data_IF_251627643578
#
_entry.id   IF_251627643578
#
_cell.length_a   1.000
_cell.length_b   1.000
_cell.length_c   1.000
_cell.angle_alpha   90.00
_cell.angle_beta   90.00
_cell.angle_gamma   90.00
#
_symmetry.space_group_name_H-M   'P 1'
#
loop_
_entity.id
_entity.type
_entity.pdbx_description
1 polymer ?
#
# COMPACT_ATOMS: atom_id res chain seq x y z
N UNK A 1 8.03 -1.82 -9.14
CA UNK A 1 6.74 -1.46 -8.75
C UNK A 1 6.74 -1.68 -7.16
N UNK A 2 6.16 -0.33 -6.39
CA UNK A 2 6.42 -0.58 -4.67
C UNK A 2 5.17 -1.08 -4.26
N UNK A 3 4.16 -1.16 -4.61
CA UNK A 3 2.84 -1.01 -4.20
C UNK A 3 2.79 -1.56 -2.62
N UNK A 4 4.00 -2.37 -2.06
CA UNK A 4 3.84 -2.83 -0.23
C UNK A 4 4.54 -1.86 0.76
N UNK A 5 5.25 -0.97 -0.17
CA UNK A 5 6.48 -0.86 0.54
C UNK A 5 7.89 -1.55 0.69
N UNK A 6 8.18 -2.64 -0.25
CA UNK A 6 8.97 -3.68 -0.29
C UNK A 6 10.41 -3.33 -0.30
N UNK A 7 10.45 -1.99 -1.03
CA UNK A 7 11.88 -1.79 -1.29
C UNK A 7 12.49 -0.61 -0.43
N UNK A 8 11.70 -1.25 0.94
CA UNK A 8 12.41 -0.02 1.67
C UNK A 8 12.14 1.41 1.67
N UNK A 9 11.57 1.95 0.96
CA UNK A 9 11.19 3.21 0.47
C UNK A 9 9.64 3.75 0.33
N UNK A 10 9.20 4.60 0.53
CA UNK A 10 7.66 5.32 0.23
C UNK A 10 7.43 5.62 -1.27
N UNK A 11 8.76 5.89 -1.71
CA UNK A 11 8.19 5.97 -3.55
C UNK A 11 7.56 5.11 -4.44
N UNK A 12 6.78 5.14 -4.86
CA UNK A 12 6.58 6.03 -5.62
C UNK A 12 5.25 6.67 -4.99
N UNK A 13 4.93 6.52 -3.34
CA UNK A 13 3.56 6.83 -3.04
C UNK A 13 3.56 8.35 -1.79
N UNK A 14 2.50 9.34 -2.49
CA UNK A 14 2.61 10.28 -2.24
C UNK A 14 2.16 10.34 -0.68
N UNK A 15 2.37 10.58 0.13
CA UNK A 15 2.35 11.01 1.68
C UNK A 15 0.93 12.03 1.55
N UNK A 16 0.17 11.57 2.61
CA UNK A 16 -0.37 13.34 2.85
C UNK A 16 -1.71 12.86 4.37
N UNK A 17 -1.81 13.83 5.03
CA UNK A 17 -2.52 13.86 6.56
C UNK A 17 -1.41 14.10 7.45
N UNK A 18 -2.21 13.93 8.91
CA UNK A 18 -1.25 14.73 10.03
C UNK A 18 -0.83 13.25 10.80
N UNK A 19 -0.95 11.83 10.31
CA UNK A 19 -0.78 11.00 10.96
C UNK A 19 0.76 10.42 10.73
N UNK A 20 1.20 11.05 9.39
CA UNK A 20 2.55 11.34 8.98
C UNK A 20 2.79 9.53 8.41
N UNK A 21 2.37 8.68 7.96
CA UNK A 21 2.35 7.35 7.70
C UNK A 21 3.71 6.89 7.22
N UNK A 22 4.17 6.01 7.13
CA UNK A 22 5.54 5.64 7.31
C UNK A 22 5.36 3.90 6.94
N UNK A 23 6.84 3.29 6.14
CA UNK A 23 7.00 1.41 6.50
C UNK A 23 7.60 1.88 7.86
N UNK A 24 6.74 0.52 8.10
CA UNK A 24 7.69 0.15 9.70
C UNK A 24 8.31 -1.64 8.93
N UNK A 25 9.20 -1.70 9.89
CA UNK A 25 10.10 -2.91 9.53
C UNK A 25 9.39 -4.03 10.75
N UNK A 26 8.51 -4.30 11.18
CA UNK A 26 8.08 -5.38 12.77
C UNK A 26 8.84 -4.57 13.98
N UNK A 27 9.19 -3.49 13.79
CA UNK A 27 9.49 -2.46 15.15
C UNK A 27 8.72 -2.14 15.97
N UNK A 28 7.59 -2.08 15.41
CA UNK A 28 6.33 -1.87 16.22
C UNK A 28 5.09 -2.86 16.56
N UNK A 29 5.44 -4.13 16.01
CA UNK A 29 4.79 -5.39 16.39
C UNK A 29 5.16 -6.41 16.23
N UNK A 30 5.28 -7.33 17.42
CA UNK A 30 5.76 -8.79 17.29
C UNK A 30 4.58 -9.49 16.94
N UNK A 31 4.63 -10.05 16.18
CA UNK A 31 4.19 -11.36 15.10
C UNK A 31 3.72 -10.68 13.89
N UNK A 32 4.36 -9.90 13.14
CA UNK A 32 4.25 -9.12 11.98
C UNK A 32 4.45 -10.08 11.06
N UNK A 33 3.93 -9.95 9.65
CA UNK A 33 3.96 -11.23 8.88
C UNK A 33 3.73 -10.51 7.36
N UNK A 34 4.31 -9.98 6.55
CA UNK A 34 3.86 -9.05 5.32
C UNK A 34 4.03 -10.72 4.46
N UNK A 35 3.07 -9.48 3.14
CA UNK A 35 2.49 -11.20 2.27
C UNK A 35 4.02 -11.12 1.08
N UNK A 36 4.43 -9.77 1.11
CA UNK A 36 5.71 -9.81 0.51
C UNK A 36 7.13 -8.34 1.08
N UNK A 37 7.80 -8.90 1.09
CA UNK A 37 8.89 -7.80 1.86
C UNK A 37 9.23 -7.78 3.23
N UNK A 38 9.75 -7.15 3.28
CA UNK A 38 9.94 -6.82 5.06
C UNK A 38 9.39 -5.57 5.58
N UNK A 39 8.29 -5.11 5.21
CA UNK A 39 7.80 -3.92 5.40
C UNK A 39 6.09 -3.70 5.39
N UNK A 40 5.09 -2.86 6.21
CA UNK A 40 4.11 -2.55 6.26
C UNK A 40 4.06 -1.05 5.95
N UNK A 41 2.94 -0.78 6.09
CA UNK A 41 2.52 0.73 6.35
C UNK A 41 1.95 0.78 7.61
N UNK A 42 2.37 1.88 7.88
CA UNK A 42 2.25 2.29 9.57
C UNK A 42 1.46 3.70 9.61
N UNK A 43 0.61 4.04 10.58
CA UNK A 43 -0.21 5.48 10.78
C UNK A 43 1.04 6.52 11.26
N UNK A 44 2.04 5.83 12.06
CA UNK A 44 2.93 6.65 12.55
C UNK A 44 2.37 7.85 13.72
N UNK A 45 2.13 8.69 14.03
CA UNK A 45 1.88 10.08 14.67
C UNK A 45 0.31 10.90 14.42
N UNK A 46 -0.85 10.33 14.94
CA UNK A 46 -2.19 11.78 14.94
C UNK A 46 -2.48 10.76 14.22
N UNK A 47 -4.11 11.88 14.08
CA UNK A 47 -5.38 10.41 13.67
C UNK A 47 -5.32 10.26 12.28
N UNK A 48 -5.33 11.09 11.17
CA UNK A 48 -5.32 10.36 10.33
C UNK A 48 -4.24 10.74 9.06
N UNK A 49 -3.76 9.57 8.12
CA UNK A 49 -3.13 9.93 7.08
C UNK A 49 -3.40 9.31 5.73
N UNK A 50 -2.95 9.34 4.39
CA UNK A 50 -3.22 8.79 3.27
C UNK A 50 -1.45 8.05 2.42
N UNK A 51 -2.07 7.63 2.05
CA UNK A 51 -0.32 6.76 0.73
C UNK A 51 -1.61 6.81 -0.44
N UNK A 52 -1.38 7.49 -1.14
CA UNK A 52 -1.65 7.39 -2.71
C UNK A 52 -0.98 7.08 -3.63
N UNK A 53 -0.82 6.18 -4.53
CA UNK A 53 -0.21 5.92 -5.74
C UNK A 53 -0.85 5.70 -7.06
N UNK A 54 -0.45 5.96 -8.66
CA UNK A 54 -0.87 6.07 -9.68
C UNK A 54 -0.78 4.48 -9.87
N UNK A 55 -1.43 3.28 -10.15
CA UNK A 55 -1.13 1.93 -10.53
C UNK A 55 -1.03 1.67 -12.11
N UNK A 56 0.11 1.53 -13.25
CA UNK A 56 -0.25 1.44 -14.54
C UNK A 56 -0.98 -0.16 -14.68
N UNK A 57 -2.07 0.02 -15.61
CA UNK A 57 -2.72 -0.72 -15.67
C UNK A 57 -2.54 -1.67 -17.00
N UNK A 58 -1.85 -1.28 -18.05
CA UNK A 58 -1.19 -0.93 -19.50
C UNK A 58 0.23 -1.09 -19.42
N UNK A 59 0.57 -2.45 -20.30
CA UNK A 59 2.06 -2.69 -20.04
C UNK A 59 2.74 -3.98 -19.99
N UNK A 60 3.84 -4.12 -20.15
CA UNK A 60 4.81 -5.17 -21.10
C UNK A 60 4.48 -6.39 -19.81
N UNK A 61 3.73 -6.01 -18.14
CA UNK A 61 3.89 -6.94 -17.15
C UNK A 61 2.55 -7.15 -16.80
N UNK A 62 1.59 -6.35 -17.81
CA UNK A 62 -0.01 -7.16 -17.79
C UNK A 62 -0.40 -7.31 -18.90
N UNK A 63 -1.38 -7.97 -19.40
CA UNK A 63 -2.09 -8.84 -20.50
C UNK A 63 -2.78 -7.94 -21.40
N UNK A 64 -3.34 -6.54 -20.71
CA UNK A 64 -3.97 -5.40 -21.30
C UNK A 64 -2.95 -4.63 -22.05
N UNK A 65 -3.24 -3.99 -23.05
CA UNK A 65 -3.40 -3.13 -24.21
C UNK A 65 -3.91 -2.08 -24.58
N UNK A 66 -3.36 -0.90 -24.98
CA UNK A 66 -4.30 -0.08 -25.00
C UNK A 66 -5.81 0.07 -26.09
N UNK A 67 -5.07 -0.52 -27.01
CA UNK A 67 -6.05 -1.48 -27.92
C UNK A 67 -7.45 -1.72 -27.50
N UNK A 68 -7.39 -2.62 -26.35
CA UNK A 68 -8.21 -3.39 -25.71
C UNK A 68 -9.21 -2.86 -25.08
N UNK A 69 -8.41 -1.37 -24.65
CA UNK A 69 -9.22 -0.37 -23.41
C UNK A 69 -9.97 0.87 -24.80
N UNK A 70 -9.73 0.92 -26.18
CA UNK A 70 -9.97 1.33 -26.39
C UNK A 70 -11.28 0.70 -27.61
N UNK A 71 -11.06 -0.66 -27.70
CA UNK A 71 -11.90 -0.85 -28.51
C UNK A 71 -13.28 -1.77 -27.64
N UNK A 72 -13.37 -1.12 -25.98
CA UNK A 72 -14.67 -1.30 -25.43
C UNK A 72 -14.62 -2.90 -24.85
N UNK A 73 -13.86 -3.68 -25.39
CA UNK A 73 -14.25 -5.33 -25.42
C UNK A 73 -13.68 -6.41 -24.31
N UNK A 74 -12.93 -5.23 -23.53
CA UNK A 74 -12.23 -5.75 -22.48
C UNK A 74 -12.87 -5.63 -20.81
N UNK A 75 -13.32 -6.82 -20.24
CA UNK A 75 -13.22 -6.40 -18.82
C UNK A 75 -12.58 -6.92 -17.88
N UNK A 76 -11.94 -6.00 -16.82
CA UNK A 76 -10.98 -5.85 -16.38
C UNK A 76 -11.35 -5.18 -14.83
N UNK A 77 -10.48 -6.64 -14.05
CA UNK A 77 -10.54 -6.46 -12.85
C UNK A 77 -9.57 -6.19 -12.21
N UNK A 78 -9.63 -4.80 -10.81
CA UNK A 78 -8.45 -4.32 -10.33
C UNK A 78 -8.84 -5.42 -8.76
N UNK A 79 -8.23 -6.11 -8.31
CA UNK A 79 -7.73 -6.53 -7.37
C UNK A 79 -6.36 -6.75 -6.48
N UNK A 80 -6.89 -5.99 -4.98
CA UNK A 80 -5.72 -5.71 -4.25
C UNK A 80 -6.00 -6.64 -2.91
N UNK A 81 -5.09 -7.43 -2.70
CA UNK A 81 -4.12 -7.90 -1.74
C UNK A 81 -4.26 -7.05 -0.41
N UNK A 82 -4.65 -7.11 0.98
CA UNK A 82 -4.73 -6.14 1.70
C UNK A 82 -4.99 -7.23 3.16
N UNK A 83 -4.03 -6.69 3.96
CA UNK A 83 -4.31 -7.30 5.67
C UNK A 83 -3.83 -5.89 6.72
N UNK A 84 -4.85 -5.78 7.44
CA UNK A 84 -4.60 -4.75 8.51
C UNK A 84 -3.87 -5.69 9.50
N UNK A 85 -3.10 -4.96 10.52
CA UNK A 85 -2.56 -5.65 11.91
C UNK A 85 -2.79 -4.29 13.00
N UNK A 86 -3.18 -4.55 14.38
CA UNK A 86 -3.30 -3.83 15.00
C UNK A 86 -1.65 -3.60 15.45
N UNK A 87 -1.81 -1.70 15.34
CA UNK A 87 -0.32 -1.30 15.68
C UNK A 87 -0.63 -0.65 17.11
N UNK A 88 0.18 -0.94 17.96
CA UNK A 88 0.29 -0.26 19.51
C UNK A 88 -0.53 -0.89 20.42
N UNK A 89 -0.14 -1.18 21.54
CA UNK A 89 -1.03 -1.33 22.82
C UNK A 89 -2.18 0.00 23.00
N UNK A 90 -3.43 -0.18 23.04
CA UNK A 90 -4.20 0.75 23.53
C UNK A 90 -4.00 1.14 25.27
N UNK A 91 -3.25 1.37 25.79
CA UNK A 91 -2.98 2.01 27.37
C UNK A 91 -3.30 3.63 27.13
N UNK A 92 -4.21 3.88 26.07
CA UNK A 92 -4.79 5.30 26.01
C UNK A 92 -5.63 5.46 25.24
N UNK A 93 -6.58 4.39 25.67
CA UNK A 93 -8.44 4.90 25.47
C UNK A 93 -8.67 6.64 25.72
N UNK A 94 -9.05 7.34 24.94
CA UNK A 94 -10.08 8.48 25.16
C UNK A 94 -10.33 9.43 25.89
#
# INVERSE_FOLDING_TARGET
MNPGGEDAVLSPWIVDGSSNPQLDNGSFDLGWNPRTGLYQFSGHIGSLGTLTQTVAIVGTNRSITTSQIDAGNLTVGLLFWSRSFPQGNNDGAE
#
